data_IF_825952626813
#
_entry.id   IF_825952626813
#
_cell.length_a   1.000
_cell.length_b   1.000
_cell.length_c   1.000
_cell.angle_alpha   90.00
_cell.angle_beta   90.00
_cell.angle_gamma   90.00
#
_symmetry.space_group_name_H-M   'P 1'
#
loop_
_entity.id
_entity.type
_entity.pdbx_description
1 polymer ?
#
# COMPACT_ATOMS: atom_id res chain seq x y z
N UNK A 1 11.40 0.60 -23.51
CA UNK A 1 11.33 0.94 -21.87
C UNK A 1 9.75 0.26 -21.23
N UNK A 2 9.55 0.35 -20.00
CA UNK A 2 8.02 -0.24 -19.52
C UNK A 2 8.24 0.35 -18.38
N UNK A 3 6.83 1.42 -17.70
CA UNK A 3 7.10 1.59 -16.47
C UNK A 3 5.74 0.79 -15.79
N UNK A 4 5.58 0.74 -14.51
CA UNK A 4 4.57 -0.19 -13.58
C UNK A 4 3.94 1.04 -12.67
N UNK A 5 2.32 1.06 -12.91
CA UNK A 5 1.84 1.76 -12.21
C UNK A 5 1.10 1.14 -11.15
N UNK A 6 1.13 1.64 -9.66
CA UNK A 6 0.68 1.37 -8.49
C UNK A 6 -0.61 1.51 -8.75
N UNK A 7 -1.54 0.49 -9.01
CA UNK A 7 -3.18 0.79 -8.82
C UNK A 7 -3.82 0.51 -7.30
N UNK A 8 -3.08 -0.21 -6.60
CA UNK A 8 -3.61 -0.32 -5.27
C UNK A 8 -2.74 -0.66 -3.94
N UNK A 9 -3.15 -0.57 -2.93
CA UNK A 9 -2.06 -1.59 -2.23
C UNK A 9 -2.99 -1.18 -0.81
N UNK A 10 -2.71 -2.09 0.10
CA UNK A 10 -3.12 -1.88 1.38
C UNK A 10 -1.92 -2.98 1.95
N UNK A 11 -2.15 -1.99 4.03
CA UNK A 11 -1.47 -2.51 5.30
C UNK A 11 -1.98 -3.56 5.81
N UNK A 12 -1.83 -4.79 6.12
CA UNK A 12 -2.36 -5.99 6.37
C UNK A 12 -1.32 -6.73 7.47
N UNK A 13 -2.18 -6.37 8.62
CA UNK A 13 -1.11 -6.61 10.14
C UNK A 13 -1.30 -7.93 10.06
N UNK A 14 -0.28 -9.04 10.29
CA UNK A 14 -0.36 -10.00 10.71
C UNK A 14 1.22 -10.31 11.97
N UNK A 15 0.46 -10.89 13.23
CA UNK A 15 1.28 -11.26 14.13
C UNK A 15 2.06 -10.46 14.59
N UNK A 16 2.41 -9.31 14.74
CA UNK A 16 2.98 -8.34 15.05
C UNK A 16 4.32 -7.71 13.70
N UNK A 17 3.55 -7.86 12.64
CA UNK A 17 4.58 -7.58 11.06
C UNK A 17 3.19 -6.93 10.95
N UNK A 18 3.82 -5.69 9.70
CA UNK A 18 3.04 -5.12 8.90
C UNK A 18 3.58 -5.88 7.39
N UNK A 19 2.90 -6.03 6.87
CA UNK A 19 2.73 -6.43 5.21
C UNK A 19 2.12 -5.72 4.49
N UNK A 20 2.53 -5.35 2.88
CA UNK A 20 1.92 -4.29 2.33
C UNK A 20 1.75 -5.59 1.08
N UNK A 21 0.53 -5.74 1.09
CA UNK A 21 0.26 -6.32 -0.82
C UNK A 21 -0.34 -5.00 -1.42
N UNK A 22 0.36 -5.30 -2.57
CA UNK A 22 0.14 -4.25 -3.55
C UNK A 22 -0.75 -4.74 -5.06
N UNK A 23 -1.37 -4.20 -5.76
CA UNK A 23 -1.30 -4.25 -7.53
C UNK A 23 -1.00 -3.34 -8.40
N UNK A 24 -0.64 -3.37 -9.63
CA UNK A 24 0.42 -2.52 -10.42
C UNK A 24 -0.03 -3.10 -11.71
N UNK A 25 -0.19 -1.83 -12.55
CA UNK A 25 -0.69 -2.29 -14.13
C UNK A 25 0.83 -1.84 -14.68
N UNK A 26 1.32 -2.76 -15.86
CA UNK A 26 2.65 -2.40 -16.81
C UNK A 26 2.33 -1.42 -18.21
N UNK A 27 3.06 -0.74 -18.31
CA UNK A 27 2.86 0.28 -19.51
C UNK A 27 3.97 -0.02 -20.34
N UNK A 28 3.68 0.29 -21.86
CA UNK A 28 4.90 0.89 -22.67
C UNK A 28 5.12 2.46 -22.26
N UNK A 29 6.12 3.02 -23.03
CA UNK A 29 6.38 4.01 -23.21
C UNK A 29 5.42 4.55 -23.85
N UNK A 30 4.38 4.33 -24.77
CA UNK A 30 3.20 4.88 -25.26
C UNK A 30 2.17 5.20 -24.56
N UNK A 31 2.00 4.83 -23.28
CA UNK A 31 1.11 4.70 -21.93
C UNK A 31 -0.04 3.48 -22.75
N UNK A 32 0.46 2.67 -23.73
CA UNK A 32 -0.34 1.73 -23.57
C UNK A 32 -0.38 0.12 -22.67
N UNK A 33 -1.51 -0.26 -22.11
CA UNK A 33 -1.30 -1.32 -21.05
C UNK A 33 -0.62 -2.20 -21.87
N UNK A 34 0.35 -2.77 -21.16
CA UNK A 34 0.97 -4.15 -21.21
C UNK A 34 0.30 -5.63 -20.22
N UNK A 35 0.38 -5.14 -19.10
CA UNK A 35 0.07 -6.25 -18.33
C UNK A 35 -0.86 -4.88 -17.47
N UNK A 36 -1.92 -5.93 -16.83
CA UNK A 36 -2.31 -5.45 -15.85
C UNK A 36 -3.35 -6.41 -14.70
N UNK A 37 -3.61 -5.60 -13.51
CA UNK A 37 -3.74 -6.56 -11.97
C UNK A 37 -2.35 -7.32 -11.82
N UNK A 38 -1.15 -6.86 -11.59
CA UNK A 38 -0.24 -8.31 -11.18
C UNK A 38 0.15 -7.26 -9.71
N UNK A 39 0.21 -8.46 -9.31
CA UNK A 39 -0.08 -8.32 -7.09
C UNK A 39 1.03 -8.95 -6.92
N UNK A 40 1.56 -8.23 -5.86
CA UNK A 40 2.49 -8.84 -4.89
C UNK A 40 2.22 -8.19 -4.02
N UNK A 41 3.15 -9.24 -2.62
CA UNK A 41 2.79 -8.64 -1.07
C UNK A 41 4.16 -9.11 -0.57
N UNK A 42 5.06 -8.41 0.35
CA UNK A 42 6.28 -8.74 1.01
C UNK A 42 5.88 -7.96 2.66
N UNK A 43 6.90 -8.39 3.28
CA UNK A 43 6.97 -7.93 4.62
C UNK A 43 7.23 -6.21 5.10
N UNK A 44 7.19 -5.44 5.24
CA UNK A 44 7.59 -4.04 5.65
C UNK A 44 9.10 -4.11 6.67
N UNK A 45 10.33 -4.06 6.44
CA UNK A 45 10.92 -4.48 7.19
C UNK A 45 12.28 -2.54 7.50
N UNK A 46 12.03 -2.12 6.55
CA UNK A 46 13.01 -1.21 6.27
C UNK A 46 12.13 0.21 7.78
N UNK A 47 12.85 1.43 8.49
CA UNK A 47 12.47 1.56 9.49
C UNK A 47 11.77 2.75 8.47
N UNK A 48 12.04 3.39 7.17
CA UNK A 48 11.33 4.10 6.59
C UNK A 48 9.65 3.41 6.36
N UNK A 49 9.64 2.38 6.09
CA UNK A 49 8.25 2.34 5.61
C UNK A 49 7.23 2.21 7.41
N UNK A 50 7.86 1.28 8.04
CA UNK A 50 7.35 1.23 9.62
C UNK A 50 7.00 2.60 10.28
N UNK A 51 7.90 3.22 10.07
CA UNK A 51 7.63 4.87 10.25
C UNK A 51 6.25 5.28 9.56
N UNK A 52 6.02 5.21 8.32
CA UNK A 52 5.22 5.51 7.05
C UNK A 52 3.87 4.93 7.72
N UNK A 53 3.71 3.35 7.58
CA UNK A 53 2.78 2.67 8.32
C UNK A 53 2.03 3.14 9.26
N UNK A 54 3.00 3.62 10.64
CA UNK A 54 2.41 4.32 12.12
C UNK A 54 2.23 5.24 11.84
N UNK A 55 2.39 6.53 10.90
CA UNK A 55 1.99 7.64 10.59
C UNK A 55 0.33 7.09 9.78
N UNK A 56 0.34 6.43 9.34
CA UNK A 56 -1.02 5.75 8.59
C UNK A 56 -2.09 5.37 9.22
N UNK A 57 -1.45 4.35 10.63
CA UNK A 57 -2.39 4.11 11.23
C UNK A 57 -2.98 5.15 12.51
N UNK A 58 -2.14 6.09 13.10
CA UNK A 58 -2.49 6.96 13.66
C UNK A 58 -3.63 7.72 13.32
N UNK A 59 -3.45 8.37 11.97
CA UNK A 59 -4.50 8.96 11.12
C UNK A 59 -6.15 8.02 10.89
N UNK A 60 -5.45 7.04 10.77
CA UNK A 60 -7.08 6.00 10.56
C UNK A 60 -7.74 5.98 12.01
N UNK A 61 -6.37 5.59 13.14
CA UNK A 61 -7.01 5.69 14.91
C UNK A 61 -7.91 6.70 14.90
N UNK A 62 -7.38 8.36 14.52
CA UNK A 62 -7.91 9.34 14.89
C UNK A 62 -9.04 9.27 14.31
N UNK A 63 -9.72 9.38 12.96
CA UNK A 63 -10.66 9.06 12.37
C UNK A 63 -11.76 8.60 12.92
N UNK A 64 -10.98 7.01 13.17
CA UNK A 64 -12.32 5.80 14.03
C UNK A 64 -12.76 6.44 15.02
N UNK A 65 -11.86 7.14 16.12
CA UNK A 65 -12.32 7.61 17.33
C UNK A 65 -12.94 8.99 17.11
N UNK A 66 -13.17 10.04 16.12
CA UNK A 66 -13.40 11.08 16.24
C UNK A 66 -14.99 10.77 15.46
N UNK A 67 -15.26 9.99 14.92
CA UNK A 67 -16.59 9.63 14.63
C UNK A 67 -17.41 8.50 16.04
N UNK A 68 -16.76 8.47 16.99
CA UNK A 68 -17.30 7.81 18.04
C UNK A 68 -17.70 8.79 19.35
N UNK A 69 -17.59 9.94 18.75
CA UNK A 69 -17.45 11.28 19.78
C UNK A 69 -19.49 12.27 19.82
N UNK A 70 -20.27 11.32 19.47
CA UNK A 70 -21.76 12.16 19.47
C UNK A 70 -22.50 10.76 20.23
#
# INVERSE_FOLDING_TARGET
>A
MTYNSLASFAVIKDRGQARIAYAFDKFDEKGNLIESNKRGNYVAMTKEEKTAINTLEELVTKRMNEDNAE
#
